data_IF_083777416469
#
_entry.id   IF_083777416469
#
_cell.length_a   1.000
_cell.length_b   1.000
_cell.length_c   1.000
_cell.angle_alpha   90.00
_cell.angle_beta   90.00
_cell.angle_gamma   90.00
#
_symmetry.space_group_name_H-M   'P 1'
#
loop_
_entity.id
_entity.type
_entity.pdbx_description
1 polymer ?
#
# COMPACT_ATOMS: atom_id res chain seq x y z
N UNK A 1 -7.50 -0.16 11.47
CA UNK A 1 -7.46 -1.37 12.47
C UNK A 1 -8.17 -0.81 13.26
N UNK A 2 -7.20 -0.65 14.10
CA UNK A 2 -7.22 -0.77 15.92
C UNK A 2 -8.63 -0.46 16.13
N UNK A 3 -9.52 0.97 15.87
CA UNK A 3 -10.51 1.33 15.96
C UNK A 3 -11.76 0.18 16.04
N UNK A 4 -11.61 -0.58 14.44
CA UNK A 4 -12.50 -1.18 14.33
C UNK A 4 -12.12 -2.69 14.97
N UNK A 5 -11.06 -3.07 15.44
CA UNK A 5 -10.92 -4.41 16.34
C UNK A 5 -11.26 -4.03 17.73
N UNK A 6 -11.43 -2.70 17.97
CA UNK A 6 -11.93 -2.61 19.49
C UNK A 6 -13.79 -1.84 19.63
N UNK A 7 -14.31 -1.70 18.37
CA UNK A 7 -15.69 -1.05 18.62
C UNK A 7 -16.58 -1.57 17.73
N UNK A 8 -16.23 -2.91 16.55
CA UNK A 8 -17.16 -3.32 16.15
C UNK A 8 -17.38 -5.13 16.41
N UNK A 9 -18.25 -5.21 16.68
CA UNK A 9 -18.69 -6.57 17.84
C UNK A 9 -18.08 -7.77 16.92
N UNK A 10 -17.23 -8.48 17.44
CA UNK A 10 -16.90 -10.02 16.60
C UNK A 10 -16.07 -9.91 16.04
N UNK A 11 -15.34 -8.51 15.66
CA UNK A 11 -14.11 -8.10 14.96
C UNK A 11 -13.39 -8.64 15.32
N UNK A 12 -12.19 -8.35 16.56
CA UNK A 12 -11.56 -9.19 17.54
C UNK A 12 -11.27 -10.41 16.78
N UNK A 13 -12.05 -10.67 17.55
CA UNK A 13 -12.51 -12.65 17.58
C UNK A 13 -11.85 -13.40 16.15
N UNK A 14 -13.46 -12.77 14.83
CA UNK A 14 -12.67 -12.93 13.52
C UNK A 14 -11.20 -12.30 13.14
N UNK A 15 -10.38 -11.63 13.86
CA UNK A 15 -9.15 -11.52 12.86
C UNK A 15 -8.33 -12.13 14.07
N UNK A 16 -8.59 -13.05 15.03
CA UNK A 16 -7.54 -13.42 15.87
C UNK A 16 -8.13 -15.25 15.17
N UNK A 17 -8.81 -15.72 14.37
CA UNK A 17 -9.07 -16.57 13.80
C UNK A 17 -8.86 -16.80 12.70
N UNK A 18 -8.58 -15.56 12.61
CA UNK A 18 -7.80 -15.38 10.33
C UNK A 18 -9.31 -15.29 9.68
N UNK A 19 -10.23 -15.16 10.09
CA UNK A 19 -11.53 -14.77 9.25
C UNK A 19 -11.69 -13.18 8.87
N UNK A 20 -10.48 -12.29 9.10
CA UNK A 20 -10.61 -11.07 8.42
C UNK A 20 -9.43 -10.67 7.75
N UNK A 21 -9.76 -9.81 6.96
CA UNK A 21 -8.59 -9.79 6.14
C UNK A 21 -8.30 -7.62 6.57
N UNK A 22 -7.43 -7.23 6.08
CA UNK A 22 -7.03 -5.96 6.40
C UNK A 22 -6.54 -5.25 5.03
N UNK A 23 -6.77 -4.49 4.23
CA UNK A 23 -6.30 -3.53 2.78
C UNK A 23 -6.78 -2.61 2.97
N UNK A 24 -5.90 -1.55 1.84
CA UNK A 24 -6.17 -0.69 1.41
C UNK A 24 -6.80 -0.37 0.75
N UNK A 25 -7.81 0.41 -0.17
CA UNK A 25 -8.30 0.01 -1.53
C UNK A 25 -8.04 -0.03 -2.51
N UNK A 26 -6.35 -0.12 -3.22
CA UNK A 26 -5.93 -0.91 -3.97
C UNK A 26 -5.63 -2.35 -3.48
N UNK A 27 -5.80 -3.18 -2.16
CA UNK A 27 -5.98 -4.23 -1.83
C UNK A 27 -6.92 -4.79 -2.02
N UNK A 28 -8.01 -3.94 -1.87
CA UNK A 28 -9.83 -4.09 -2.23
C UNK A 28 -9.99 -4.32 -3.60
N UNK A 29 -9.72 -3.77 -4.45
CA UNK A 29 -9.83 -3.61 -6.23
C UNK A 29 -8.66 -5.28 -6.52
N UNK A 30 -7.86 -5.06 -5.74
CA UNK A 30 -6.99 -6.58 -6.35
C UNK A 30 -7.82 -8.05 -6.02
N UNK A 31 -8.33 -7.75 -4.78
CA UNK A 31 -8.99 -8.78 -4.03
C UNK A 31 -10.07 -9.24 -4.71
N UNK A 32 -10.96 -8.21 -4.78
CA UNK A 32 -12.21 -8.03 -5.81
C UNK A 32 -12.35 -8.42 -7.16
N UNK A 33 -10.88 -8.11 -8.18
CA UNK A 33 -11.03 -8.31 -9.49
C UNK A 33 -10.15 -9.86 -9.59
N UNK A 34 -9.53 -10.14 -8.75
CA UNK A 34 -8.97 -12.02 -8.77
C UNK A 34 -9.98 -12.72 -8.01
N UNK A 35 -11.11 -12.62 -7.02
CA UNK A 35 -12.49 -13.06 -6.41
C UNK A 35 -11.80 -13.60 -5.52
N UNK A 36 -11.11 -13.04 -4.82
CA UNK A 36 -10.48 -13.32 -2.97
C UNK A 36 -9.13 -14.28 -3.32
N UNK A 37 -9.10 -13.86 -4.71
CA UNK A 37 -7.57 -15.57 -4.96
C UNK A 37 -5.67 -14.68 -4.68
N UNK A 38 -5.93 -13.40 -4.70
CA UNK A 38 -4.76 -12.71 -3.95
C UNK A 38 -5.08 -11.12 -3.40
N UNK A 39 -4.38 -11.46 -2.24
CA UNK A 39 -3.98 -10.22 -1.05
C UNK A 39 -2.92 -10.06 -0.93
N UNK A 40 -2.64 -8.49 -1.57
CA UNK A 40 -1.54 -7.67 -1.85
C UNK A 40 -2.25 -5.97 -1.60
N UNK A 41 -0.78 -5.43 -1.41
CA UNK A 41 -0.72 -4.07 -1.63
C UNK A 41 0.71 -3.80 -1.79
N UNK A 42 1.17 -2.29 -2.28
CA UNK A 42 2.83 -2.02 -2.93
C UNK A 42 3.09 -1.66 -2.08
N UNK A 43 4.31 -0.95 -1.88
CA UNK A 43 5.32 -0.15 -1.19
C UNK A 43 4.66 1.23 -0.79
N UNK A 44 3.83 1.83 -1.39
CA UNK A 44 3.62 3.24 -1.54
C UNK A 44 2.48 3.62 -0.56
N UNK A 45 1.34 2.19 -0.91
CA UNK A 45 0.05 2.26 -0.12
C UNK A 45 0.44 1.50 1.11
N UNK A 46 1.00 0.77 1.22
CA UNK A 46 1.84 0.02 2.51
C UNK A 46 2.23 1.07 3.22
N UNK A 47 3.14 2.09 2.77
CA UNK A 47 3.93 2.84 3.92
C UNK A 47 3.09 4.57 4.59
N UNK A 48 1.85 4.20 4.24
CA UNK A 48 0.79 5.00 4.53
C UNK A 48 -0.06 4.89 5.36
N UNK A 49 -0.02 3.28 5.59
CA UNK A 49 -0.63 2.44 6.61
C UNK A 49 -0.16 2.81 8.57
N UNK A 50 0.63 3.84 8.78
CA UNK A 50 1.20 3.86 9.90
C UNK A 50 2.31 2.57 10.78
N UNK A 51 1.87 1.27 9.63
CA UNK A 51 2.10 -0.33 10.24
C UNK A 51 3.12 -0.92 9.79
N UNK A 52 3.24 0.18 8.43
CA UNK A 52 4.78 -0.38 7.88
C UNK A 52 6.32 0.22 7.86
N UNK A 53 7.48 -0.47 8.22
CA UNK A 53 8.47 -0.08 8.43
C UNK A 53 8.95 -0.07 7.10
N UNK A 54 9.35 1.81 6.73
CA UNK A 54 9.87 1.67 5.42
C UNK A 54 11.41 1.78 5.19
N UNK A 55 12.00 1.40 5.86
CA UNK A 55 13.58 1.46 5.98
C UNK A 55 14.09 -0.23 5.83
N UNK A 56 12.88 -1.04 6.63
CA UNK A 56 13.08 -2.71 6.20
C UNK A 56 12.54 -3.47 5.30
N UNK A 57 11.44 -2.79 4.97
CA UNK A 57 10.57 -2.95 3.38
C UNK A 57 9.84 -3.89 4.14
N UNK A 58 9.13 -3.81 5.55
CA UNK A 58 8.47 -5.24 6.10
C UNK A 58 7.16 -4.53 7.00
N UNK A 59 6.41 -4.83 7.34
CA UNK A 59 5.12 -4.65 8.62
C UNK A 59 6.18 -4.63 9.98
N UNK A 60 5.96 -4.03 11.08
CA UNK A 60 6.73 -3.77 11.50
C UNK A 60 5.74 -3.86 13.04
N UNK A 61 6.47 -5.50 13.90
CA UNK A 61 5.88 -6.20 14.69
C UNK A 61 6.14 -5.29 16.26
N UNK A 62 6.84 -3.73 15.95
CA UNK A 62 6.47 -3.45 17.46
C UNK A 62 5.18 -2.49 17.49
N UNK A 63 4.82 -2.23 15.99
CA UNK A 63 3.89 -1.55 15.97
C UNK A 63 2.27 -2.51 16.04
N UNK A 64 2.94 -3.37 15.50
CA UNK A 64 1.63 -4.30 15.25
C UNK A 64 1.25 -4.62 17.41
N UNK A 65 2.47 -5.37 17.73
CA UNK A 65 2.27 -5.79 18.91
C UNK A 65 1.81 -4.63 19.76
N UNK A 66 2.21 -3.77 19.95
CA UNK A 66 1.62 -2.42 20.07
C UNK A 66 0.42 -2.39 20.33
N UNK A 67 -0.69 -1.96 19.24
CA UNK A 67 -1.90 -1.76 18.29
C UNK A 67 -2.44 -3.28 18.60
N UNK A 68 -2.03 -4.28 19.43
CA UNK A 68 -2.85 -5.83 19.13
C UNK A 68 -3.35 -6.01 18.17
N UNK A 69 -2.50 -5.73 16.38
CA UNK A 69 -3.23 -6.08 15.37
C UNK A 69 -2.34 -7.84 14.95
N UNK A 70 -3.22 -8.79 14.69
CA UNK A 70 -2.48 -9.57 13.81
C UNK A 70 -2.09 -9.46 12.80
N UNK A 71 -0.78 -10.38 12.52
CA UNK A 71 -0.05 -10.01 11.50
C UNK A 71 -1.02 -10.84 10.07
N UNK A 72 -1.38 -11.91 10.30
CA UNK A 72 -2.40 -12.47 9.84
C UNK A 72 -3.64 -11.40 9.02
N UNK A 73 -3.73 -10.56 9.31
CA UNK A 73 -4.42 -9.61 8.63
C UNK A 73 -4.08 -8.86 7.64
N UNK A 74 -2.49 -8.45 7.49
CA UNK A 74 -2.24 -8.06 6.44
C UNK A 74 -1.68 -8.10 5.01
N UNK A 75 -2.30 -8.15 4.03
CA UNK A 75 -1.69 -8.50 2.71
C UNK A 75 -0.16 -8.30 2.68
N UNK A 76 0.28 -8.77 1.88
CA UNK A 76 2.06 -9.40 1.16
C UNK A 76 2.38 -7.90 0.44
N UNK A 77 3.30 -7.45 0.82
CA UNK A 77 3.58 -5.90 0.18
C UNK A 77 4.75 -6.45 -0.84
N UNK A 78 4.27 -5.57 -2.22
CA UNK A 78 4.86 -6.25 -3.49
C UNK A 78 5.54 -4.96 -4.52
N UNK A 79 6.30 -5.00 -5.19
CA UNK A 79 6.73 -3.93 -6.41
C UNK A 79 5.46 -3.50 -6.71
N UNK A 80 5.73 -2.19 -6.99
CA UNK A 80 4.49 -1.10 -7.27
C UNK A 80 4.39 -1.31 -9.24
N UNK A 81 5.65 -2.03 -9.84
CA UNK A 81 5.22 -2.80 -10.68
C UNK A 81 5.76 -4.11 -10.81
N UNK A 82 4.84 -5.03 -10.88
CA UNK A 82 4.78 -6.33 -11.27
C UNK A 82 3.64 -7.10 -11.54
N UNK A 83 3.50 -8.03 -11.96
CA UNK A 83 2.07 -9.05 -12.17
C UNK A 83 1.70 -9.63 -11.12
N UNK A 84 0.73 -8.95 -10.28
CA UNK A 84 0.57 -9.50 -9.05
C UNK A 84 -0.55 -10.72 -9.33
N UNK A 85 -1.48 -10.48 -10.14
CA UNK A 85 -2.27 -12.04 -10.38
C UNK A 85 -3.16 -11.23 -11.84
N UNK A 86 -4.02 -12.20 -12.17
CA UNK A 86 -4.79 -11.53 -12.76
C UNK A 86 -6.58 -11.48 -13.00
N UNK A 87 -6.85 -10.35 -13.19
CA UNK A 87 -8.27 -9.43 -13.52
C UNK A 87 -9.16 -11.19 -14.71
N UNK A 88 -10.36 -11.20 -13.48
CA UNK A 88 -11.50 -12.29 -14.28
C UNK A 88 -12.37 -11.06 -14.83
N UNK A 89 -12.43 -10.43 -16.18
CA UNK A 89 -13.75 -10.52 -16.99
C UNK A 89 -14.28 -11.12 -17.44
N UNK A 90 -15.44 -11.52 -17.29
CA UNK A 90 -16.20 -12.44 -17.83
C UNK A 90 -16.90 -13.78 -17.53
N UNK A 91 -15.90 -13.88 -15.94
CA UNK A 91 -16.59 -15.11 -15.88
C UNK A 91 -15.28 -16.36 -16.22
N UNK A 92 -16.33 -17.63 -16.31
CA UNK A 92 -15.73 -18.92 -17.08
C UNK A 92 -15.79 -18.64 -18.58
N UNK A 93 -14.35 -18.64 -18.88
CA UNK A 93 -14.06 -18.51 -20.42
C UNK A 93 -13.86 -17.07 -20.62
N UNK A 94 -13.97 -16.29 -19.37
CA UNK A 94 -13.72 -15.06 -19.39
C UNK A 94 -12.34 -14.66 -20.07
N UNK A 95 -12.16 -13.21 -20.28
CA UNK A 95 -10.26 -12.58 -20.14
C UNK A 95 -9.82 -12.65 -19.04
N UNK A 96 -8.57 -13.18 -19.03
CA UNK A 96 -7.15 -12.72 -18.47
C UNK A 96 -6.46 -11.42 -18.25
N UNK A 97 -7.01 -10.47 -17.53
CA UNK A 97 -6.31 -9.31 -17.93
C UNK A 97 -5.04 -9.35 -16.49
N UNK A 98 -3.99 -8.81 -16.77
CA UNK A 98 -2.40 -8.94 -15.71
C UNK A 98 -3.10 -7.45 -15.11
N UNK A 99 -2.85 -7.88 -13.44
CA UNK A 99 -3.13 -6.50 -13.22
C UNK A 99 -0.74 -6.21 -12.48
N UNK A 100 -0.79 -5.51 -13.00
CA UNK A 100 0.70 -4.89 -13.30
C UNK A 100 1.35 -3.97 -12.79
N UNK A 101 0.19 -3.05 -12.47
CA UNK A 101 0.66 -1.87 -11.50
C UNK A 101 -0.05 -1.12 -10.61
N UNK A 102 0.24 -0.87 -9.77
CA UNK A 102 -0.26 -0.67 -7.84
C UNK A 102 0.55 0.47 -7.47
N UNK A 103 -0.04 1.67 -7.40
CA UNK A 103 0.89 2.71 -6.43
C UNK A 103 -0.55 3.91 -6.21
N UNK A 104 -0.48 4.37 -4.65
CA UNK A 104 -1.00 5.52 -4.35
C UNK A 104 -1.31 6.90 -4.73
N UNK A 105 -2.23 7.01 -5.00
CA UNK A 105 -2.72 8.25 -6.26
C UNK A 105 -1.62 9.48 -6.17
N UNK A 106 -1.40 9.41 -5.31
CA UNK A 106 -0.10 11.20 -5.05
C UNK A 106 0.90 10.90 -5.39
N UNK A 107 1.35 9.37 -5.61
CA UNK A 107 2.91 8.49 -5.82
C UNK A 107 2.22 8.56 -7.40
N UNK A 108 1.19 8.11 -7.81
CA UNK A 108 1.17 7.67 -9.31
C UNK A 108 1.08 9.49 -9.67
N UNK A 109 0.65 10.32 -8.88
CA UNK A 109 0.31 11.47 -9.82
C UNK A 109 1.91 12.18 -9.97
N UNK A 110 3.37 11.65 -8.60
CA UNK A 110 4.75 12.13 -9.12
C UNK A 110 5.17 11.49 -9.85
N UNK A 111 4.82 9.68 -10.48
CA UNK A 111 5.34 9.42 -11.75
C UNK A 111 4.90 9.78 -12.99
N UNK A 112 3.78 9.91 -13.20
CA UNK A 112 3.41 10.53 -14.51
C UNK A 112 3.56 11.69 -14.75
N UNK A 113 4.01 13.02 -13.58
CA UNK A 113 4.23 13.67 -14.06
C UNK A 113 6.27 13.51 -14.40
N UNK A 114 6.57 12.58 -15.23
CA UNK A 114 8.05 12.48 -14.94
C UNK A 114 8.92 12.54 -14.18
N UNK A 115 8.49 12.64 -12.84
CA UNK A 115 9.16 13.22 -11.22
C UNK A 115 10.20 11.95 -10.85
N UNK A 116 11.08 11.70 -12.00
CA UNK A 116 11.97 10.43 -11.75
C UNK A 116 13.22 10.35 -11.19
N UNK A 117 13.92 12.06 -11.54
CA UNK A 117 14.90 12.08 -10.76
C UNK A 117 14.89 12.98 -9.06
N UNK A 118 16.01 13.01 -8.18
CA UNK A 118 15.97 13.21 -7.17
C UNK A 118 15.73 14.49 -6.94
N UNK A 119 15.17 15.34 -6.36
CA UNK A 119 14.63 16.43 -6.26
C UNK A 119 13.70 17.09 -7.12
N UNK A 120 12.74 16.60 -7.83
CA UNK A 120 12.09 16.84 -9.10
C UNK A 120 10.22 16.69 -7.90
N UNK A 121 9.64 17.85 -7.95
CA UNK A 121 8.51 18.18 -7.24
C UNK A 121 7.37 18.38 -8.21
N UNK A 122 6.22 18.27 -7.38
CA UNK A 122 5.01 17.91 -8.08
C UNK A 122 3.70 18.07 -7.01
N UNK A 123 2.69 19.13 -7.24
CA UNK A 123 1.84 19.69 -6.23
C UNK A 123 0.18 19.04 -7.70
N UNK A 124 -0.42 17.99 -6.64
CA UNK A 124 -2.02 17.95 -6.93
C UNK A 124 -2.86 18.43 -6.47
N UNK A 125 -3.09 19.25 -6.76
CA UNK A 125 -4.35 19.81 -6.68
C UNK A 125 -6.22 19.02 -6.48
N UNK A 126 -6.64 18.65 -5.92
CA UNK A 126 -8.37 18.39 -5.54
C UNK A 126 -9.06 18.49 -4.34
N UNK A 127 -9.45 17.97 -4.00
CA UNK A 127 -10.16 18.47 -2.83
C UNK A 127 -9.52 18.75 -1.64
N UNK A 128 -8.51 17.95 -1.54
CA UNK A 128 -6.69 18.27 -0.62
C UNK A 128 -5.52 18.88 -1.44
N UNK A 129 -4.58 19.14 -1.33
CA UNK A 129 -3.42 20.03 -1.27
C UNK A 129 -2.24 18.55 -1.18
N UNK A 130 -1.69 17.94 -2.15
CA UNK A 130 -0.51 16.99 -1.27
C UNK A 130 0.71 17.60 -2.57
N UNK A 131 1.66 17.85 -1.97
CA UNK A 131 2.88 18.63 -2.59
C UNK A 131 3.69 17.03 -1.96
N UNK A 132 4.64 16.52 -3.43
CA UNK A 132 5.27 15.46 -2.99
C UNK A 132 7.11 15.97 -3.81
N UNK A 133 8.06 15.27 -3.10
CA UNK A 133 9.21 15.74 -3.80
C UNK A 133 9.85 13.85 -3.94
N UNK A 134 10.40 13.98 -4.72
CA UNK A 134 11.43 12.42 -5.15
C UNK A 134 12.56 12.83 -4.55
N UNK A 135 13.02 11.71 -3.33
CA UNK A 135 14.17 12.33 -2.60
C UNK A 135 15.14 10.92 -2.92
N UNK A 136 15.01 10.64 -3.81
CA UNK A 136 15.90 9.16 -4.75
C UNK A 136 15.40 8.07 -3.32
N UNK A 137 16.69 7.23 -3.80
CA UNK A 137 17.06 6.22 -2.65
C UNK A 137 17.40 6.63 -1.13
N UNK A 138 17.34 7.67 -1.05
CA UNK A 138 17.88 8.21 0.20
C UNK A 138 16.58 8.50 1.26
N UNK A 139 16.55 7.84 2.39
CA UNK A 139 15.30 8.50 3.58
C UNK A 139 15.98 9.57 3.73
N UNK A 140 14.85 10.91 4.17
CA UNK A 140 14.75 12.20 4.32
C UNK A 140 14.00 12.30 5.54
N UNK A 141 14.98 11.78 6.71
CA UNK A 141 13.80 12.53 8.11
C UNK A 141 13.43 13.94 8.54
N UNK A 142 12.65 14.20 8.25
CA UNK A 142 12.21 15.99 8.48
C UNK A 142 12.35 16.27 9.53
N UNK A 143 12.62 17.52 9.92
CA UNK A 143 12.48 18.33 11.38
C UNK A 143 11.60 18.88 11.02
N UNK A 144 10.85 19.63 9.83
CA UNK A 144 9.76 20.85 9.84
C UNK A 144 8.22 20.31 9.63
N UNK A 145 7.59 18.86 10.50
CA UNK A 145 6.64 18.61 9.60
C UNK A 145 6.05 18.03 8.62
N UNK A 146 7.16 17.48 7.96
CA UNK A 146 7.18 16.64 6.54
C UNK A 146 7.02 15.16 6.65
N UNK A 147 6.23 14.58 6.08
CA UNK A 147 6.05 13.05 5.66
C UNK A 147 7.47 12.13 4.97
N UNK A 148 8.08 11.66 5.18
CA UNK A 148 8.93 10.07 4.72
C UNK A 148 8.11 9.17 4.53
N UNK A 149 8.16 9.06 2.86
CA UNK A 149 7.28 7.77 2.65
C UNK A 149 7.86 7.37 1.35
N UNK A 150 6.78 6.48 0.66
CA UNK A 150 7.57 5.48 -0.67
C UNK A 150 7.27 6.29 -1.93
N UNK A 151 7.96 6.70 -2.55
CA UNK A 151 7.09 7.38 -3.96
C UNK A 151 6.95 6.03 -4.98
N UNK A 152 7.99 4.88 -5.21
CA UNK A 152 7.59 3.70 -5.84
C UNK A 152 8.63 2.48 -5.06
N UNK A 153 8.69 1.29 -5.62
CA UNK A 153 9.34 0.11 -5.64
C UNK A 153 9.22 -0.75 -6.87
N UNK A 154 10.24 -0.94 -7.15
CA UNK A 154 11.00 -1.58 -8.33
C UNK A 154 12.25 -2.35 -7.94
N UNK A 155 12.03 -3.89 -8.66
CA UNK A 155 12.85 -4.84 -8.05
C UNK A 155 13.34 -4.58 -6.82
N UNK A 156 12.70 -4.38 -5.64
CA UNK A 156 12.63 -4.81 -4.62
C UNK A 156 13.88 -3.59 -3.66
N UNK A 157 13.81 -2.42 -4.86
CA UNK A 157 14.33 -0.81 -4.27
C UNK A 157 13.20 -0.19 -4.07
N UNK A 158 13.51 0.97 -3.75
CA UNK A 158 12.13 1.80 -3.40
C UNK A 158 12.91 3.34 -3.52
N UNK A 159 12.80 4.45 -3.39
CA UNK A 159 12.40 5.72 -3.52
C UNK A 159 11.41 6.39 -2.49
#
# INVERSE_FOLDING_TARGET
IKWILDNVEGAREKADRGELLFGTVDTWLVWKLTNGKVHVTDYTNASRTMLYNIKDLKWDEKILNKLNIPKSLLPEVKNSSEVYGYANLGGTGGVRVPIAGMAGDQQCALFGQTCFDEGSVKNTYGTGCFLLMNTGEKMIRSKNGLLTTIAVGIDGKVQ
#
